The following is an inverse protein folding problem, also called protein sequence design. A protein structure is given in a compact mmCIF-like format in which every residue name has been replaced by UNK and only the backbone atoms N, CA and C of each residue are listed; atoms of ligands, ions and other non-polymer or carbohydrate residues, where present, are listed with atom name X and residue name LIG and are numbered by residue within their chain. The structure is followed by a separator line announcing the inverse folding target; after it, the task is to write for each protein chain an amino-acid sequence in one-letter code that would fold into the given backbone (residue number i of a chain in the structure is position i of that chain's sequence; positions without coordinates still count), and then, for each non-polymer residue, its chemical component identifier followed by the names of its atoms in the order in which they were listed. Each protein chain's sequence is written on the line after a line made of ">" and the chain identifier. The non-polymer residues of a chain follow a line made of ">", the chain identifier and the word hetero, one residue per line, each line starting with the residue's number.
data_IF_918731477092
#
_entry.id   IF_918731477092
#
_cell.length_a   1.000
_cell.length_b   1.000
_cell.length_c   1.000
_cell.angle_alpha   90.00
_cell.angle_beta   90.00
_cell.angle_gamma   90.00
#
_symmetry.space_group_name_H-M   'P 1'
#
loop_
_entity.id
_entity.type
_entity.pdbx_description
1 polymer ?
#
# COMPACT_ATOMS: atom_id res chain seq x y z
N UNK A 1 -27.41 -24.26 31.98
CA UNK A 1 -27.09 -23.77 30.65
C UNK A 1 -26.13 -22.77 30.24
N UNK A 2 -24.68 -22.14 29.91
CA UNK A 2 -24.40 -21.39 29.74
C UNK A 2 -24.23 -21.11 28.44
N UNK A 3 -24.94 -19.51 28.39
CA UNK A 3 -24.81 -18.94 26.83
C UNK A 3 -23.15 -18.56 26.60
N UNK A 4 -23.05 -19.62 25.26
CA UNK A 4 -21.87 -18.82 24.81
C UNK A 4 -21.89 -17.84 24.06
N UNK A 5 -21.52 -16.71 24.22
CA UNK A 5 -21.14 -15.57 24.21
C UNK A 5 -20.78 -15.64 22.56
N UNK A 6 -21.31 -15.43 21.17
CA UNK A 6 -20.38 -15.51 20.10
C UNK A 6 -19.70 -13.97 20.05
N UNK A 7 -18.46 -13.96 20.61
CA UNK A 7 -17.36 -13.26 20.38
C UNK A 7 -17.68 -11.93 19.18
N UNK A 8 -17.91 -11.14 18.89
CA UNK A 8 -17.95 -10.14 17.87
C UNK A 8 -17.36 -10.58 17.08
N UNK A 9 -17.05 -10.97 16.31
CA UNK A 9 -15.79 -11.25 15.19
C UNK A 9 -15.58 -9.50 14.14
N UNK A 10 -15.26 -8.91 14.73
CA UNK A 10 -14.58 -7.63 14.07
C UNK A 10 -13.69 -8.04 13.22
N UNK A 11 -14.18 -7.59 11.64
CA UNK A 11 -13.31 -7.68 10.68
C UNK A 11 -11.93 -7.13 10.94
N UNK A 12 -10.73 -7.86 10.75
CA UNK A 12 -9.46 -6.74 10.86
C UNK A 12 -8.95 -6.09 9.70
N UNK A 13 -8.90 -4.63 9.56
CA UNK A 13 -8.57 -4.05 8.61
C UNK A 13 -6.93 -3.70 8.49
N UNK A 14 -6.56 -4.43 7.35
CA UNK A 14 -5.04 -4.36 6.98
C UNK A 14 -4.82 -3.41 5.86
N UNK A 15 -4.07 -2.22 6.56
CA UNK A 15 -4.00 -0.51 5.83
C UNK A 15 -3.11 -0.13 5.51
N UNK A 16 -1.61 -1.77 6.33
CA UNK A 16 0.17 -1.35 6.12
C UNK A 16 0.21 -2.32 5.26
N UNK A 17 0.75 -1.90 3.96
CA UNK A 17 1.60 -3.25 3.15
C UNK A 17 3.06 -2.92 3.25
N UNK A 18 4.23 -4.01 3.05
CA UNK A 18 5.35 -3.63 2.96
C UNK A 18 5.82 -4.55 2.07
N UNK A 19 6.69 -4.25 1.02
CA UNK A 19 7.36 -4.62 0.03
C UNK A 19 8.53 -4.64 -0.39
N UNK A 20 9.27 -5.34 -1.03
CA UNK A 20 10.52 -5.04 -1.72
C UNK A 20 10.34 -4.54 -2.59
N UNK A 21 10.99 -3.31 -3.50
CA UNK A 21 10.93 -3.31 -4.68
C UNK A 21 12.77 -3.19 -5.43
N UNK A 22 13.15 -3.15 -6.63
CA UNK A 22 14.24 -2.95 -7.08
C UNK A 22 13.78 -2.40 -8.20
N UNK A 23 14.57 -1.34 -8.99
CA UNK A 23 13.87 -0.76 -10.42
C UNK A 23 14.95 -1.42 -11.05
N UNK A 24 14.69 -1.59 -12.31
CA UNK A 24 15.11 -2.73 -13.66
C UNK A 24 16.55 -2.38 -13.57
N UNK A 25 16.99 -0.94 -13.62
CA UNK A 25 18.38 -0.20 -13.74
C UNK A 25 18.94 -0.41 -12.50
N UNK A 26 18.53 -0.64 -11.53
CA UNK A 26 19.45 -0.62 -9.74
C UNK A 26 19.46 0.56 -9.68
N UNK A 27 18.63 1.58 -10.24
CA UNK A 27 18.49 3.04 -9.41
C UNK A 27 17.60 3.11 -8.56
N UNK A 28 18.00 4.15 -7.53
CA UNK A 28 17.35 4.24 -6.42
C UNK A 28 16.03 5.01 -6.77
N UNK A 29 14.78 4.49 -6.67
CA UNK A 29 13.16 4.40 -6.45
C UNK A 29 12.67 5.89 -5.59
N UNK A 30 12.49 6.60 -6.20
CA UNK A 30 11.70 7.55 -5.39
C UNK A 30 10.49 7.15 -4.60
N UNK A 31 9.99 7.99 -3.97
CA UNK A 31 8.50 7.28 -3.20
C UNK A 31 7.25 8.15 -4.45
N UNK A 32 8.42 9.03 -5.17
CA UNK A 32 7.45 9.77 -5.90
C UNK A 32 7.25 8.68 -7.33
N UNK A 33 8.38 8.33 -8.03
CA UNK A 33 8.46 7.14 -8.92
C UNK A 33 7.58 6.23 -8.39
N UNK A 34 7.25 5.62 -7.31
CA UNK A 34 6.64 4.09 -7.13
C UNK A 34 4.97 4.69 -7.11
N UNK A 35 4.57 5.83 -6.53
CA UNK A 35 3.53 6.46 -6.29
C UNK A 35 2.86 7.06 -8.15
N UNK A 36 3.72 7.37 -8.79
CA UNK A 36 3.59 7.26 -10.36
C UNK A 36 3.56 6.32 -11.30
N UNK A 37 4.05 5.27 -10.21
CA UNK A 37 3.89 3.86 -11.27
C UNK A 37 2.32 3.33 -10.78
N UNK A 38 2.56 3.02 -9.61
CA UNK A 38 0.41 2.90 -8.92
C UNK A 38 -0.06 3.94 -9.81
N UNK A 39 -0.13 5.11 -10.13
CA UNK A 39 -1.53 5.86 -10.31
C UNK A 39 -1.34 5.60 -11.86
N UNK A 40 -0.22 5.19 -12.91
CA UNK A 40 -0.17 4.70 -14.63
C UNK A 40 -1.08 3.32 -13.83
N UNK A 41 -0.76 2.73 -13.82
CA UNK A 41 -1.32 1.32 -13.95
C UNK A 41 -2.69 1.07 -13.75
N UNK A 42 -3.29 2.18 -12.39
CA UNK A 42 -4.53 1.81 -11.81
C UNK A 42 -5.14 2.75 -12.97
N UNK A 43 -4.54 4.06 -13.37
CA UNK A 43 -5.51 4.87 -14.41
C UNK A 43 -5.42 3.94 -16.14
N UNK A 44 -4.96 2.71 -16.36
CA UNK A 44 -4.93 2.03 -17.17
C UNK A 44 -6.22 1.24 -17.34
N UNK A 45 -6.44 0.82 -15.73
CA UNK A 45 -7.79 -0.38 -15.52
C UNK A 45 -9.23 0.57 -16.10
N UNK A 46 -9.01 1.79 -16.55
CA UNK A 46 -10.16 2.65 -16.75
C UNK A 46 -10.84 1.89 -17.79
N UNK A 47 -12.15 1.62 -17.44
CA UNK A 47 -13.47 1.38 -18.41
C UNK A 47 -14.88 1.84 -19.10
N UNK A 48 -15.69 1.28 -19.59
CA UNK A 48 -16.19 2.12 -19.83
C UNK A 48 -17.29 2.24 -18.56
N UNK A 49 -17.41 0.84 -17.17
CA UNK A 49 -17.75 0.87 -16.41
C UNK A 49 -17.25 1.45 -14.98
N UNK A 50 -15.96 1.69 -15.09
CA UNK A 50 -15.17 2.29 -13.79
C UNK A 50 -14.21 3.60 -14.44
N UNK A 51 -14.25 4.28 -13.63
CA UNK A 51 -12.85 5.23 -13.43
C UNK A 51 -12.58 5.95 -12.67
N UNK A 52 -11.50 5.69 -12.83
CA UNK A 52 -10.54 6.04 -11.55
C UNK A 52 -9.84 7.52 -12.39
N UNK A 53 -9.59 8.03 -10.64
CA UNK A 53 -9.51 9.20 -10.52
C UNK A 53 -8.74 9.71 -9.11
N UNK A 54 -7.87 10.48 -9.59
CA UNK A 54 -6.40 10.94 -8.59
C UNK A 54 -6.26 12.04 -8.38
N UNK A 55 -5.69 12.51 -6.83
CA UNK A 55 -5.62 14.25 -6.40
C UNK A 55 -4.24 14.29 -6.85
N UNK A 56 -3.80 15.23 -6.72
CA UNK A 56 -2.06 15.84 -6.94
C UNK A 56 -1.45 15.04 -6.04
N UNK A 57 -0.31 14.96 -6.17
CA UNK A 57 0.94 14.57 -5.78
C UNK A 57 1.33 15.56 -4.52
N UNK A 58 1.41 15.08 -2.81
CA UNK A 58 1.85 15.80 -2.40
C UNK A 58 3.21 14.91 -1.47
N UNK A 59 4.33 15.23 -1.82
CA UNK A 59 5.66 14.79 -1.64
C UNK A 59 6.59 15.59 -0.75
N UNK A 60 7.25 14.64 0.03
CA UNK A 60 8.36 15.29 1.47
C UNK A 60 9.93 14.32 0.76
N UNK A 61 10.71 14.21 1.58
CA UNK A 61 11.64 13.88 1.19
C UNK A 61 11.85 12.34 1.21
N UNK A 62 11.05 11.84 2.24
CA UNK A 62 10.66 10.08 2.58
C UNK A 62 9.39 9.33 1.62
N UNK A 63 8.62 10.75 1.82
CA UNK A 63 6.97 9.95 1.35
C UNK A 63 6.36 11.04 0.54
N UNK A 64 5.81 10.34 -0.34
CA UNK A 64 4.54 10.30 -1.53
C UNK A 64 3.22 10.09 -0.94
N UNK A 65 2.44 11.36 -0.88
CA UNK A 65 1.02 10.87 -0.64
C UNK A 65 0.08 11.57 -1.72
N UNK A 66 -0.89 10.59 -2.21
CA UNK A 66 -2.32 11.09 -3.05
C UNK A 66 -3.36 10.45 -2.87
N UNK A 67 -4.21 10.69 -3.43
CA UNK A 67 -5.91 10.20 -2.79
C UNK A 67 -6.01 9.60 -4.04
N UNK A 68 -7.12 8.74 -4.14
CA UNK A 68 -8.22 8.57 -5.59
C UNK A 68 -9.09 7.24 -5.14
N UNK A 69 -10.13 7.37 -6.46
CA UNK A 69 -11.56 7.35 -6.60
C UNK A 69 -11.58 6.12 -7.05
N UNK A 70 -12.68 5.52 -7.49
CA UNK A 70 -13.05 4.64 -8.33
C UNK A 70 -14.64 4.84 -8.70
N UNK A 71 -15.27 5.44 -8.03
CA UNK A 71 -16.84 5.74 -8.07
C UNK A 71 -17.34 6.89 -7.21
N UNK A 72 -17.46 8.09 -7.99
CA UNK A 72 -17.91 9.22 -7.42
C UNK A 72 -16.78 9.90 -6.52
N UNK A 73 -17.13 11.19 -5.75
CA UNK A 73 -15.73 12.45 -5.52
C UNK A 73 -15.51 11.52 -3.67
N UNK A 74 -15.64 10.31 -3.62
CA UNK A 74 -14.86 9.29 -2.71
C UNK A 74 -13.16 9.12 -2.42
N UNK A 75 -12.75 10.30 -2.11
CA UNK A 75 -11.06 9.88 -2.65
C UNK A 75 -10.91 9.28 -1.04
N UNK A 76 -10.09 7.73 -1.53
CA UNK A 76 -9.33 7.41 -0.47
C UNK A 76 -7.28 7.67 -0.61
N UNK A 77 -7.40 8.11 0.53
CA UNK A 77 -5.68 8.42 0.62
C UNK A 77 -4.77 7.04 0.85
N UNK A 78 -3.83 7.30 0.06
CA UNK A 78 -2.40 6.52 -0.01
C UNK A 78 -1.21 6.74 0.00
N UNK A 79 -0.38 6.42 0.83
CA UNK A 79 1.08 7.16 1.26
C UNK A 79 1.56 6.04 0.92
N UNK A 80 2.83 6.79 0.16
CA UNK A 80 4.34 5.40 -0.22
C UNK A 80 5.22 5.85 0.89
N UNK A 81 6.25 5.14 1.21
CA UNK A 81 7.50 5.87 1.74
C UNK A 81 8.53 4.34 1.81
N UNK A 82 9.85 4.82 2.45
CA UNK A 82 10.35 3.91 2.62
C UNK A 82 10.48 2.94 3.98
N UNK A 83 10.98 2.31 4.50
CA UNK A 83 10.97 1.46 5.68
C UNK A 83 12.53 1.37 5.86
N UNK A 84 12.71 2.17 7.09
CA UNK A 84 13.75 1.38 7.55
C UNK A 84 15.04 1.84 6.79
N UNK A 85 16.58 1.62 6.76
CA UNK A 85 17.52 2.14 6.12
C UNK A 85 18.06 1.05 4.82
N UNK A 86 17.16 0.27 4.41
CA UNK A 86 17.36 -0.77 3.15
C UNK A 86 16.71 0.25 1.99
N UNK A 87 17.26 0.53 0.78
CA UNK A 87 16.51 1.37 -0.02
C UNK A 87 16.03 0.29 -0.94
N UNK A 88 15.55 -0.67 -0.57
CA UNK A 88 14.46 -1.43 -1.49
C UNK A 88 13.29 -1.83 -0.71
N UNK A 89 13.16 -1.46 0.46
CA UNK A 89 12.11 -1.69 1.20
C UNK A 89 10.86 -0.87 1.27
N UNK A 90 10.01 -1.28 1.23
CA UNK A 90 8.89 0.13 1.17
C UNK A 90 7.70 -0.35 1.71
N UNK A 91 6.83 0.76 2.66
CA UNK A 91 5.86 0.63 2.90
C UNK A 91 4.59 1.42 2.01
N UNK A 92 3.42 1.31 2.00
CA UNK A 92 2.16 1.82 1.49
C UNK A 92 1.25 2.09 2.55
N UNK A 93 0.23 3.04 3.03
CA UNK A 93 -0.58 3.30 3.91
C UNK A 93 -1.87 3.71 2.95
N UNK A 94 -2.68 2.74 3.30
CA UNK A 94 -4.43 2.78 2.33
C UNK A 94 -5.05 2.04 3.05
N UNK A 95 -6.22 2.74 2.94
CA UNK A 95 -7.87 1.89 3.63
C UNK A 95 -7.97 1.32 2.23
N UNK A 96 -7.87 1.15 1.13
CA UNK A 96 -7.90 0.08 -0.03
C UNK A 96 -7.33 -0.64 -0.22
N UNK A 97 -7.41 -1.56 0.52
CA UNK A 97 -6.59 -2.72 0.24
C UNK A 97 -6.05 -3.85 -1.03
N UNK A 98 -7.68 -3.87 -1.64
CA UNK A 98 -7.85 -4.62 -2.87
C UNK A 98 -6.62 -3.80 -3.90
N UNK A 99 -6.93 -2.67 -4.02
CA UNK A 99 -6.31 -1.77 -5.41
C UNK A 99 -4.73 -2.05 -5.45
N UNK A 100 -4.41 -1.90 -4.38
CA UNK A 100 -2.84 -1.91 -3.71
C UNK A 100 -2.39 -3.52 -4.21
N UNK A 101 -3.31 -3.98 -3.42
CA UNK A 101 -3.35 -5.87 -3.79
C UNK A 101 -2.77 -6.57 -5.16
N UNK A 102 -4.09 -5.61 -6.12
CA UNK A 102 -4.27 -6.16 -7.36
C UNK A 102 -3.07 -5.77 -8.20
N UNK A 103 -2.79 -4.45 -7.77
CA UNK A 103 -1.40 -3.86 -8.34
C UNK A 103 -0.36 -4.42 -7.71
N UNK A 104 -0.04 -4.84 -6.33
CA UNK A 104 1.32 -5.47 -5.89
C UNK A 104 1.41 -6.65 -6.68
N UNK A 105 0.66 -7.64 -6.63
CA UNK A 105 0.55 -9.00 -7.38
C UNK A 105 0.93 -8.90 -8.92
N UNK A 106 0.00 -8.31 -9.78
CA UNK A 106 0.57 -7.93 -10.99
C UNK A 106 1.76 -7.52 -11.46
N UNK A 107 2.44 -6.84 -10.73
CA UNK A 107 4.20 -6.71 -10.91
C UNK A 107 4.51 -7.25 -10.92
N UNK A 108 5.36 -8.53 -11.37
CA UNK A 108 6.53 -9.42 -11.10
C UNK A 108 7.93 -8.96 -10.31
N UNK A 109 8.03 -7.40 -10.18
CA UNK A 109 9.08 -7.07 -9.71
C UNK A 109 9.05 -6.65 -8.06
N UNK A 110 7.68 -6.51 -7.63
CA UNK A 110 7.40 -6.72 -6.23
C UNK A 110 7.47 -7.96 -5.22
N UNK A 111 8.03 -8.12 -4.42
CA UNK A 111 8.47 -9.44 -3.79
C UNK A 111 8.91 -9.17 -1.99
N UNK A 112 8.20 -9.98 -1.05
CA UNK A 112 8.20 -10.08 0.16
C UNK A 112 7.18 -9.23 0.47
N UNK A 113 5.58 -9.24 -0.14
CA UNK A 113 4.50 -8.67 0.26
C UNK A 113 3.95 -9.11 1.48
N UNK A 114 4.03 -8.01 2.32
CA UNK A 114 3.19 -8.67 4.19
C UNK A 114 2.42 -7.66 4.22
N UNK A 115 1.56 -7.78 4.81
CA UNK A 115 -0.20 -6.98 5.30
C UNK A 115 0.08 -6.95 6.66
N UNK A 116 0.06 -5.80 7.43
CA UNK A 116 -0.18 -5.42 8.64
C UNK A 116 -1.27 -4.59 9.07
N UNK A 117 -2.23 -5.06 10.10
CA UNK A 117 -3.11 -4.00 10.46
C UNK A 117 -2.08 -2.75 11.11
N UNK A 118 -3.25 -1.63 11.20
CA UNK A 118 -2.27 -0.36 12.04
C UNK A 118 -1.88 -1.05 13.39
N UNK A 119 -2.90 -1.56 14.24
CA UNK A 119 -2.39 -2.33 15.44
C UNK A 119 -0.96 -3.07 15.57
N UNK A 120 -0.56 -3.73 14.48
CA UNK A 120 0.19 -5.02 14.30
C UNK A 120 1.52 -3.78 13.98
N UNK A 121 1.48 -2.90 13.05
CA UNK A 121 1.88 -1.86 12.38
C UNK A 121 2.98 -1.18 13.68
N UNK A 122 1.89 -0.66 14.64
CA UNK A 122 2.59 0.10 15.66
C UNK A 122 3.01 -0.83 17.09
N UNK A 123 2.77 -2.06 17.14
CA UNK A 123 3.08 -2.93 18.42
C UNK A 123 4.67 -3.60 17.53
N UNK A 124 4.79 -4.33 16.42
CA UNK A 124 5.47 -4.85 15.54
C UNK A 124 6.50 -4.15 15.12
N UNK A 125 8.09 -4.20 15.94
CA UNK A 125 8.96 -3.81 15.35
C UNK A 125 9.95 -4.90 14.59
N UNK A 126 8.06 -5.90 14.16
CA UNK A 126 9.10 -6.77 13.32
C UNK A 126 9.94 -6.22 11.66
N UNK A 127 8.66 -4.97 11.31
CA UNK A 127 9.59 -4.29 10.16
C UNK A 127 10.85 -3.72 9.95
N UNK A 128 11.55 -4.03 11.59
CA UNK A 128 12.82 -3.34 11.42
C UNK A 128 14.10 -4.84 11.33
N UNK A 129 13.46 -5.97 12.07
CA UNK A 129 14.42 -7.13 12.05
C UNK A 129 13.57 -8.44 11.90
N UNK A 130 13.84 -9.00 10.90
CA UNK A 130 14.00 -10.48 10.89
C UNK A 130 15.06 -11.07 10.23
N UNK A 131 16.51 -10.92 11.25
CA UNK A 131 17.50 -11.69 10.46
C UNK A 131 17.04 -12.99 10.27
N UNK A 132 17.55 -13.64 9.75
CA UNK A 132 17.29 -15.38 9.59
C UNK A 132 18.09 -15.96 10.55
#
# INVERSE_FOLDING_TARGET
>A
MADTKITDCKPISRNHVTFDAIDEDDRTISPRDLATKFQRDVLARNSEYIEYKFSEFRSDEISTRLSFSWYQDNFHPVMFSFVGSSPCRWLIVSETSFVIHDWLVADGRFCDIRWYSEEQWNRSREWQETPW
#
